data_IF_352680002548
#
_entry.id   IF_352680002548
#
_cell.length_a   1.000
_cell.length_b   1.000
_cell.length_c   1.000
_cell.angle_alpha   90.00
_cell.angle_beta   90.00
_cell.angle_gamma   90.00
#
_symmetry.space_group_name_H-M   'P 1'
#
loop_
_entity.id
_entity.type
_entity.pdbx_description
1 polymer ?
#
# COMPACT_ATOMS: atom_id res chain seq x y z
N UNK A 1 13.47 1.41 -5.93
CA UNK A 1 14.18 1.47 -7.11
C UNK A 1 15.86 1.86 -6.88
N UNK A 2 17.01 1.02 -7.03
CA UNK A 2 17.99 0.88 -6.38
C UNK A 2 18.78 2.39 -6.85
N UNK A 3 18.04 3.28 -6.24
CA UNK A 3 19.29 4.49 -5.90
C UNK A 3 20.67 4.57 -5.63
N UNK A 4 21.86 4.67 -6.07
CA UNK A 4 23.43 4.51 -5.93
C UNK A 4 23.07 6.03 -5.28
N UNK A 5 23.65 6.10 -4.12
CA UNK A 5 23.50 7.33 -3.13
C UNK A 5 24.86 8.18 -3.34
N UNK A 6 25.77 7.63 -3.91
CA UNK A 6 26.84 8.13 -3.90
C UNK A 6 26.72 9.08 -5.71
N UNK A 7 26.11 8.72 -6.82
CA UNK A 7 26.54 8.74 -7.53
C UNK A 7 25.26 9.51 -8.52
N UNK A 8 24.01 9.53 -7.54
CA UNK A 8 22.58 9.88 -7.92
C UNK A 8 22.02 9.35 -8.47
N UNK A 9 22.49 8.67 -9.85
CA UNK A 9 22.32 7.72 -10.91
C UNK A 9 21.70 6.20 -10.80
N UNK A 10 21.51 5.21 -11.28
CA UNK A 10 20.73 4.33 -10.90
C UNK A 10 21.94 3.15 -11.95
N UNK A 11 23.14 3.36 -11.74
CA UNK A 11 24.68 2.34 -11.60
C UNK A 11 24.52 0.80 -11.45
N UNK A 12 23.39 0.13 -12.13
CA UNK A 12 23.12 -1.19 -12.71
C UNK A 12 24.79 -1.91 -13.15
N UNK A 13 25.50 -1.22 -13.63
CA UNK A 13 26.71 -1.78 -14.39
C UNK A 13 28.26 -1.81 -13.45
N UNK A 14 28.12 -0.51 -12.28
CA UNK A 14 28.94 -0.85 -11.24
C UNK A 14 28.19 -2.03 -10.58
N UNK A 15 27.54 -3.36 -10.74
CA UNK A 15 27.07 -3.80 -9.55
C UNK A 15 27.98 -4.88 -10.45
N UNK A 16 28.25 -6.01 -9.34
CA UNK A 16 29.00 -7.44 -9.68
C UNK A 16 27.95 -8.07 -9.55
N UNK A 17 26.65 -7.79 -9.83
CA UNK A 17 25.52 -8.64 -9.79
C UNK A 17 25.74 -9.49 -11.58
N UNK A 18 26.19 -10.84 -11.67
CA UNK A 18 26.18 -12.04 -12.80
C UNK A 18 24.43 -11.73 -13.66
N UNK A 19 24.41 -11.85 -14.91
CA UNK A 19 23.41 -11.87 -15.72
C UNK A 19 22.19 -12.60 -14.82
N UNK A 20 22.32 -13.37 -14.83
CA UNK A 20 21.17 -14.37 -14.44
C UNK A 20 20.04 -13.84 -13.09
N UNK A 21 21.49 -13.52 -11.84
CA UNK A 21 20.71 -13.24 -11.11
C UNK A 21 20.14 -11.59 -11.08
N UNK A 22 20.78 -10.53 -11.94
CA UNK A 22 20.09 -9.38 -12.52
C UNK A 22 18.77 -10.01 -12.96
N UNK A 23 18.54 -10.94 -13.90
CA UNK A 23 16.98 -11.29 -14.25
C UNK A 23 16.41 -11.52 -13.51
N UNK A 24 16.68 -12.55 -12.24
CA UNK A 24 15.91 -12.58 -11.26
C UNK A 24 15.41 -11.87 -10.27
N UNK A 25 16.49 -10.86 -10.29
CA UNK A 25 15.77 -9.71 -9.55
C UNK A 25 14.88 -9.06 -10.40
N UNK A 26 15.21 -8.82 -11.73
CA UNK A 26 14.63 -7.96 -12.64
C UNK A 26 12.66 -8.18 -12.85
N UNK A 27 12.94 -9.85 -12.83
CA UNK A 27 11.71 -10.39 -12.21
C UNK A 27 10.65 -10.85 -11.09
N UNK A 28 11.86 -10.54 -10.29
CA UNK A 28 10.79 -10.66 -8.56
C UNK A 28 9.96 -8.69 -8.88
N UNK A 29 10.58 -7.89 -9.19
CA UNK A 29 10.35 -6.44 -9.25
C UNK A 29 9.49 -6.62 -10.01
N UNK A 30 9.26 -6.93 -11.27
CA UNK A 30 8.27 -6.85 -12.16
C UNK A 30 6.71 -7.48 -11.77
N UNK A 31 6.97 -8.77 -11.17
CA UNK A 31 5.58 -9.50 -10.12
C UNK A 31 5.30 -8.25 -8.93
N UNK A 32 5.99 -7.98 -8.01
CA UNK A 32 6.20 -6.86 -7.01
C UNK A 32 5.49 -5.70 -7.12
N UNK A 33 5.75 -5.37 -8.68
CA UNK A 33 4.96 -3.82 -9.35
C UNK A 33 3.81 -3.95 -9.74
N UNK A 34 3.79 -5.27 -10.28
CA UNK A 34 2.63 -5.14 -11.08
C UNK A 34 1.29 -5.82 -10.15
N UNK A 35 1.98 -6.43 -8.62
CA UNK A 35 1.00 -7.01 -8.11
C UNK A 35 0.55 -5.71 -7.20
N UNK A 36 1.51 -4.85 -7.20
CA UNK A 36 0.85 -3.44 -6.16
C UNK A 36 0.40 -2.74 -7.23
N UNK A 37 0.31 -3.00 -8.43
CA UNK A 37 -0.79 -1.94 -9.41
C UNK A 37 -2.27 -2.19 -9.13
N UNK A 38 -1.96 -3.75 -9.42
CA UNK A 38 -3.48 -4.76 -8.96
C UNK A 38 -4.00 -4.20 -8.18
N UNK A 39 -3.43 -4.46 -6.95
CA UNK A 39 -4.24 -3.86 -5.35
C UNK A 39 -4.76 -2.46 -5.28
N UNK A 40 -3.78 -1.59 -6.08
CA UNK A 40 -4.02 0.18 -5.96
C UNK A 40 -5.08 0.26 -7.59
N UNK A 41 -5.29 -0.81 -7.63
CA UNK A 41 -6.42 -0.39 -8.72
C UNK A 41 -7.74 -0.93 -8.13
N UNK A 42 -7.98 -1.66 -7.24
CA UNK A 42 -8.83 -2.13 -6.81
C UNK A 42 -9.35 -1.14 -5.60
N UNK A 43 -8.43 -1.47 -4.27
CA UNK A 43 -8.76 0.08 -3.57
C UNK A 43 -8.96 1.46 -4.21
N UNK A 44 -8.38 1.68 -5.46
CA UNK A 44 -9.56 2.68 -6.37
C UNK A 44 -10.55 3.10 -6.62
N UNK A 45 -11.06 1.58 -7.57
CA UNK A 45 -12.80 0.95 -7.65
C UNK A 45 -13.14 1.07 -6.33
N UNK A 46 -13.09 0.60 -5.53
CA UNK A 46 -13.67 0.70 -3.67
C UNK A 46 -13.90 1.92 -3.33
N UNK A 47 -13.34 2.88 -4.11
CA UNK A 47 -13.49 4.22 -2.92
C UNK A 47 -13.04 4.53 -1.75
N UNK A 48 -12.17 3.27 -1.63
CA UNK A 48 -11.48 3.60 0.05
C UNK A 48 -10.41 4.33 -0.08
N UNK A 49 -9.34 4.38 -1.23
CA UNK A 49 -8.42 5.65 -1.60
C UNK A 49 -7.68 6.50 -0.09
N UNK A 50 -8.57 7.12 0.15
CA UNK A 50 -8.30 8.10 1.49
C UNK A 50 -8.29 7.81 2.42
N UNK A 51 -8.06 6.61 3.04
CA UNK A 51 -8.09 6.18 4.39
C UNK A 51 -6.73 5.57 4.38
N UNK A 52 -6.88 4.91 2.81
CA UNK A 52 -4.99 4.44 2.40
C UNK A 52 -3.56 5.26 2.41
N UNK A 53 -4.37 6.14 1.78
CA UNK A 53 -3.17 7.33 1.24
C UNK A 53 -3.93 8.50 1.19
N UNK A 54 -3.24 9.86 1.65
CA UNK A 54 -3.38 11.10 1.91
C UNK A 54 -4.41 11.23 0.74
N UNK A 55 -5.13 12.14 1.11
CA UNK A 55 -6.48 12.29 -0.16
C UNK A 55 -5.76 13.83 -0.73
N UNK A 56 -6.01 13.24 -2.18
CA UNK A 56 -5.31 14.91 -3.30
C UNK A 56 -6.46 16.40 -3.02
N UNK A 57 -5.37 16.68 -3.02
CA UNK A 57 -6.01 18.34 -2.73
C UNK A 57 -6.61 18.76 -3.66
N UNK A 58 -7.68 19.43 -4.26
CA UNK A 58 -8.28 19.84 -5.46
C UNK A 58 -7.18 20.01 -6.54
N UNK A 59 -6.43 19.00 -7.16
CA UNK A 59 -5.79 19.37 -8.11
C UNK A 59 -6.13 18.88 -9.51
N UNK A 60 -6.11 19.28 -10.13
CA UNK A 60 -6.63 18.77 -12.13
C UNK A 60 -5.79 17.52 -12.16
N UNK A 61 -4.68 16.69 -11.37
CA UNK A 61 -4.22 15.53 -11.98
C UNK A 61 -4.32 15.04 -10.59
N UNK A 62 -4.24 13.19 -11.24
CA UNK A 62 -4.49 12.62 -10.23
C UNK A 62 -2.67 12.20 -9.65
N UNK A 63 -2.42 12.77 -7.95
CA UNK A 63 -1.15 12.42 -7.60
C UNK A 63 -0.16 11.08 -7.33
N UNK A 64 -1.78 10.83 -6.84
CA UNK A 64 -1.43 8.87 -6.57
C UNK A 64 -1.72 7.91 -7.82
N UNK A 65 -0.24 7.14 -8.11
CA UNK A 65 -0.60 6.13 -9.06
C UNK A 65 -1.64 5.01 -8.46
N UNK A 66 -1.71 4.27 -9.05
CA UNK A 66 -2.16 2.43 -8.56
C UNK A 66 -1.08 1.83 -7.66
N UNK A 67 0.14 1.81 -8.96
CA UNK A 67 1.35 1.45 -8.22
C UNK A 67 1.50 2.11 -6.19
N UNK A 68 1.55 3.43 -6.25
CA UNK A 68 1.29 4.38 -5.16
C UNK A 68 0.67 3.41 -4.39
N UNK A 69 -1.04 3.54 -4.05
CA UNK A 69 -1.70 3.50 -3.70
C UNK A 69 -1.48 1.93 -3.25
N UNK A 70 -1.27 0.77 -4.01
CA UNK A 70 -0.93 -0.42 -3.65
C UNK A 70 -0.21 -0.95 -2.84
N UNK A 71 1.13 -0.04 -3.12
CA UNK A 71 2.14 -0.02 -1.77
C UNK A 71 2.30 0.38 -0.80
N UNK A 72 1.39 1.31 -0.64
CA UNK A 72 1.08 2.16 0.76
C UNK A 72 -0.45 1.40 1.40
N UNK A 73 -0.89 0.47 0.29
CA UNK A 73 -2.16 -0.25 1.20
C UNK A 73 -1.29 -1.55 2.39
N UNK A 74 -0.28 -2.24 1.92
CA UNK A 74 0.61 -3.21 2.71
C UNK A 74 0.63 -2.53 4.31
N UNK A 75 1.35 -0.99 4.22
CA UNK A 75 2.03 -0.69 5.32
C UNK A 75 0.78 0.09 6.28
N UNK A 76 -0.31 0.36 5.73
CA UNK A 76 -1.42 0.93 5.99
C UNK A 76 -2.58 0.00 6.84
N UNK A 77 -2.54 -1.40 6.03
CA UNK A 77 -3.45 -2.73 7.33
C UNK A 77 -2.08 -3.38 8.19
N UNK A 78 -0.75 -3.69 7.90
CA UNK A 78 -0.29 -4.07 8.91
C UNK A 78 -0.12 -2.68 10.34
N UNK A 79 0.27 -1.69 9.91
CA UNK A 79 0.39 -0.74 10.68
C UNK A 79 -1.18 -0.45 11.57
N UNK A 80 -2.25 -0.76 11.13
CA UNK A 80 -3.32 -0.48 11.25
C UNK A 80 -3.79 -1.69 12.61
N UNK A 81 -3.20 -2.88 12.54
CA UNK A 81 -3.64 -3.68 13.63
C UNK A 81 -3.38 -3.55 14.91
N UNK A 82 -1.58 -3.06 14.95
CA UNK A 82 -0.86 -3.16 15.98
C UNK A 82 -1.55 -2.29 17.28
N UNK A 83 -2.69 -0.89 17.24
CA UNK A 83 -3.35 -0.22 17.79
C UNK A 83 -4.77 -0.54 18.38
N UNK A 84 -4.94 -1.33 17.64
CA UNK A 84 -6.40 -1.46 17.87
C UNK A 84 -7.27 -1.64 18.67
N UNK A 85 -6.98 -2.57 20.02
CA UNK A 85 -7.31 -2.57 20.99
C UNK A 85 -7.12 -1.22 21.95
N UNK A 86 -5.79 -0.47 21.62
CA UNK A 86 -5.73 0.56 22.46
C UNK A 86 -6.30 1.90 22.28
N UNK A 87 -6.73 1.81 20.74
CA UNK A 87 -7.45 2.81 20.43
C UNK A 87 -9.22 2.48 20.57
N UNK A 88 -9.72 1.16 20.39
CA UNK A 88 -10.95 0.79 20.88
C UNK A 88 -11.04 1.53 22.11
N UNK A 89 -10.49 1.05 23.54
CA UNK A 89 -10.41 1.42 24.90
C UNK A 89 -10.39 3.15 24.89
N UNK A 90 -9.39 3.66 24.22
CA UNK A 90 -9.15 5.30 24.05
C UNK A 90 -10.81 6.00 23.73
N UNK A 91 -11.54 5.42 22.53
CA UNK A 91 -12.73 5.75 22.21
C UNK A 91 -14.11 5.80 22.96
N UNK A 92 -13.88 4.42 24.14
CA UNK A 92 -14.72 4.45 25.03
C UNK A 92 -14.72 5.96 25.81
N UNK A 93 -13.42 6.11 26.06
CA UNK A 93 -13.20 7.53 27.11
C UNK A 93 -14.12 8.74 26.24
N UNK A 94 -13.34 8.77 24.99
CA UNK A 94 -13.82 10.24 24.30
C UNK A 94 -14.49 9.79 22.89
N UNK A 95 -15.55 9.56 23.05
CA UNK A 95 -16.82 8.94 21.85
C UNK A 95 -16.44 9.79 20.84
N UNK A 96 -16.38 11.49 20.95
CA UNK A 96 -16.31 11.90 19.70
C UNK A 96 -15.80 11.51 18.12
N UNK A 97 -15.09 10.77 18.59
CA UNK A 97 -14.26 10.09 17.15
C UNK A 97 -14.84 8.82 16.78
N UNK A 98 -15.87 8.07 17.35
CA UNK A 98 -15.99 6.71 17.33
C UNK A 98 -16.57 6.57 15.78
N UNK A 99 -17.75 7.82 15.08
CA UNK A 99 -18.40 7.41 14.00
C UNK A 99 -16.91 7.78 12.61
N UNK A 100 -15.84 8.46 12.70
CA UNK A 100 -15.05 8.53 11.93
C UNK A 100 -13.82 6.78 12.35
N UNK A 101 -13.53 6.74 13.31
CA UNK A 101 -12.78 5.49 13.50
C UNK A 101 -13.59 4.06 12.76
N UNK A 102 -14.99 3.88 13.17
CA UNK A 102 -15.45 2.92 12.48
C UNK A 102 -15.59 2.83 11.13
N UNK A 103 -15.50 4.08 10.36
CA UNK A 103 -15.66 4.46 8.99
C UNK A 103 -14.52 3.70 8.62
N UNK A 104 -13.30 3.85 9.32
CA UNK A 104 -11.73 3.56 8.65
C UNK A 104 -11.24 2.41 8.76
N UNK A 105 -11.84 1.37 9.97
CA UNK A 105 -12.13 -0.03 10.30
C UNK A 105 -12.82 -0.59 9.42
N UNK A 106 -13.84 -0.14 9.26
CA UNK A 106 -14.55 -1.23 7.71
C UNK A 106 -13.96 -1.17 6.66
N UNK A 107 -13.10 0.23 6.23
CA UNK A 107 -12.34 0.24 4.88
C UNK A 107 -10.87 -0.65 5.30
N UNK A 108 -10.39 -0.96 6.74
CA UNK A 108 -9.32 -2.01 6.25
C UNK A 108 -10.03 -3.39 6.31
N UNK A 109 -11.72 -3.53 7.12
CA UNK A 109 -11.95 -5.21 6.68
C UNK A 109 -12.58 -5.36 5.28
N UNK A 110 -13.01 -4.32 4.35
CA UNK A 110 -12.89 -4.31 3.09
C UNK A 110 -11.60 -4.10 2.40
N UNK A 111 -10.62 -4.18 2.76
CA UNK A 111 -9.48 -4.05 2.17
C UNK A 111 -8.77 -5.55 2.48
N UNK A 112 -9.04 -6.31 3.88
CA UNK A 112 -8.44 -7.11 4.26
C UNK A 112 -9.52 -8.16 3.33
N UNK A 113 -10.78 -8.45 3.08
CA UNK A 113 -11.37 -9.17 2.69
C UNK A 113 -10.75 -9.55 1.00
N UNK A 114 -10.23 -8.57 0.72
CA UNK A 114 -10.27 -8.35 -0.75
C UNK A 114 -8.48 -9.15 -1.15
N UNK A 115 -7.55 -8.67 -0.15
CA UNK A 115 -6.72 -9.83 0.08
C UNK A 115 -6.59 -11.20 -0.21
N UNK A 116 -7.83 -11.67 1.07
CA UNK A 116 -7.88 -12.87 1.73
C UNK A 116 -8.60 -13.69 -0.09
N UNK A 117 -9.40 -12.64 -0.48
CA UNK A 117 -9.95 -13.30 -1.81
C UNK A 117 -9.37 -13.56 -2.49
N UNK A 118 -8.43 -13.10 -3.17
CA UNK A 118 -7.07 -13.18 -3.67
C UNK A 118 -5.96 -14.35 -3.58
N UNK A 119 -6.05 -14.91 -2.42
CA UNK A 119 -5.02 -15.94 -1.89
C UNK A 119 -6.11 -17.43 -1.61
N UNK A 120 -7.72 -17.06 -2.05
CA UNK A 120 -7.88 -18.28 -2.17
C UNK A 120 -7.95 -18.99 -3.29
N UNK A 121 -7.99 -20.25 -3.67
CA UNK A 121 -7.54 -20.24 -5.34
C UNK A 121 -9.20 -21.06 -5.06
N UNK A 122 -9.85 -20.90 -6.44
CA UNK A 122 -11.23 -21.62 -6.97
C UNK A 122 -10.86 -22.77 -7.23
#
# INVERSE_FOLDING_TARGET
MFRDFKSGGYSLEGSKLGAESLSKLIILIAIAYTSAILQGREIKKMGIQKYVVRPETKSQYRRHSAFYVGQHQYHWLYLGQIPEKIVEELLQINRRWVKHYKKGKRAREQALSMLQASLSPC
#
